data_IF_288943873988
#
_entry.id   IF_288943873988
#
_cell.length_a   1.000
_cell.length_b   1.000
_cell.length_c   1.000
_cell.angle_alpha   90.00
_cell.angle_beta   90.00
_cell.angle_gamma   90.00
#
_symmetry.space_group_name_H-M   'P 1'
#
loop_
_entity.id
_entity.type
_entity.pdbx_description
1 polymer ?
#
# COMPACT_ATOMS: atom_id res chain seq x y z
N UNK A 1 57.10 74.23 39.88
CA UNK A 1 56.78 72.40 39.55
C UNK A 1 55.14 72.05 39.48
N UNK A 2 54.78 72.14 38.82
CA UNK A 2 53.34 71.73 38.04
C UNK A 2 53.18 69.90 38.03
N UNK A 3 52.40 69.55 38.53
CA UNK A 3 51.33 68.22 38.83
C UNK A 3 50.56 68.40 37.52
N UNK A 4 50.94 67.48 36.54
CA UNK A 4 49.87 67.05 35.91
C UNK A 4 49.16 65.49 36.07
N UNK A 5 48.05 65.10 36.04
CA UNK A 5 47.21 64.05 36.26
C UNK A 5 46.98 63.25 35.28
N UNK A 6 47.16 61.99 35.78
CA UNK A 6 46.86 60.86 34.66
C UNK A 6 46.00 60.16 35.03
N UNK A 7 44.79 60.43 33.34
CA UNK A 7 43.55 59.78 33.06
C UNK A 7 44.10 58.16 33.17
N UNK A 8 42.65 58.09 33.60
CA UNK A 8 42.15 56.25 33.60
C UNK A 8 42.01 55.49 32.81
N UNK A 9 42.76 54.58 31.69
CA UNK A 9 42.56 53.48 31.04
C UNK A 9 41.48 52.94 31.24
N UNK A 10 39.75 52.44 30.76
CA UNK A 10 39.04 51.88 30.39
C UNK A 10 39.47 50.22 30.27
N UNK A 11 39.01 49.15 30.46
CA UNK A 11 39.35 47.64 30.71
C UNK A 11 39.05 47.15 29.15
N UNK A 12 39.41 46.46 28.03
CA UNK A 12 38.99 46.09 26.99
C UNK A 12 37.53 45.19 26.98
N UNK A 13 36.86 45.52 26.25
CA UNK A 13 35.43 44.77 26.30
C UNK A 13 36.14 42.85 26.04
N UNK A 14 35.06 42.33 26.50
CA UNK A 14 35.10 41.07 25.86
C UNK A 14 34.63 40.54 25.03
N UNK A 15 35.66 40.11 23.61
CA UNK A 15 35.63 39.54 22.36
C UNK A 15 33.80 39.04 22.73
N UNK A 16 33.13 39.31 21.64
CA UNK A 16 31.69 38.85 21.26
C UNK A 16 31.88 37.25 21.02
N UNK A 17 31.22 36.22 21.69
CA UNK A 17 31.14 35.01 21.63
C UNK A 17 31.19 34.74 19.75
N UNK A 18 31.60 33.74 19.47
CA UNK A 18 31.62 33.00 18.42
C UNK A 18 29.62 32.81 18.07
N UNK A 19 29.52 33.23 16.98
CA UNK A 19 27.95 33.21 16.08
C UNK A 19 27.82 31.26 16.02
N UNK A 20 27.19 30.83 15.89
CA UNK A 20 26.45 29.55 16.16
C UNK A 20 27.10 28.75 15.13
N UNK A 21 27.79 27.29 14.76
CA UNK A 21 28.53 26.81 13.97
C UNK A 21 27.37 27.19 12.53
N UNK A 22 27.71 27.82 11.58
CA UNK A 22 26.93 27.59 10.16
C UNK A 22 27.31 25.88 10.15
N UNK A 23 26.02 25.15 9.51
CA UNK A 23 25.90 24.09 8.99
C UNK A 23 27.01 24.04 7.90
N UNK A 24 27.93 22.65 7.89
CA UNK A 24 28.56 22.65 6.80
C UNK A 24 28.16 22.37 5.18
N UNK A 25 29.04 23.32 4.86
CA UNK A 25 28.63 23.37 2.84
C UNK A 25 27.45 21.85 2.29
N UNK A 26 28.80 20.67 3.07
CA UNK A 26 27.84 19.08 2.47
C UNK A 26 26.70 19.04 3.22
N UNK A 27 26.50 19.52 4.34
CA UNK A 27 24.80 19.19 5.15
C UNK A 27 24.30 19.85 4.39
N UNK A 28 24.53 21.22 4.04
CA UNK A 28 23.25 22.18 3.13
C UNK A 28 22.91 21.74 1.71
N UNK A 29 24.09 20.97 1.20
CA UNK A 29 23.94 20.16 -0.19
C UNK A 29 23.11 18.98 -0.02
N UNK A 30 23.44 18.31 0.98
CA UNK A 30 22.74 17.28 1.52
C UNK A 30 21.20 17.46 1.48
N UNK A 31 20.98 18.58 2.54
CA UNK A 31 19.41 18.75 2.63
C UNK A 31 18.86 19.22 1.68
N UNK A 32 19.22 20.27 0.46
CA UNK A 32 18.31 20.38 -0.42
C UNK A 32 18.02 19.46 -1.16
N UNK A 33 19.04 18.29 -1.58
CA UNK A 33 18.84 16.75 -2.37
C UNK A 33 17.60 15.99 -1.50
N UNK A 34 17.95 15.77 -0.43
CA UNK A 34 16.93 15.20 0.54
C UNK A 34 15.68 15.72 0.80
N UNK A 35 15.38 17.04 0.82
CA UNK A 35 13.68 17.67 0.62
C UNK A 35 13.45 17.03 -0.65
N UNK A 36 13.89 17.80 -2.10
CA UNK A 36 13.51 16.94 -3.40
C UNK A 36 13.01 16.01 -3.21
N UNK A 37 13.82 14.83 -2.75
CA UNK A 37 13.92 13.19 -2.36
C UNK A 37 12.43 12.76 -1.79
N UNK A 38 12.15 13.09 -0.64
CA UNK A 38 11.72 12.65 0.12
C UNK A 38 10.31 13.63 0.18
N UNK A 39 9.89 14.96 -0.88
CA UNK A 39 8.69 15.33 -1.61
C UNK A 39 8.31 14.74 -2.53
N UNK A 40 9.44 14.08 -3.60
CA UNK A 40 9.07 13.05 -4.46
C UNK A 40 8.50 11.63 -4.19
N UNK A 41 9.15 11.21 -3.06
CA UNK A 41 8.04 10.11 -2.51
C UNK A 41 7.42 10.13 -2.10
N UNK A 42 6.81 11.43 -1.20
CA UNK A 42 5.72 11.62 -0.19
C UNK A 42 4.66 11.90 -1.60
N UNK A 43 4.52 12.10 -2.60
CA UNK A 43 3.71 12.35 -3.76
C UNK A 43 3.57 10.94 -4.78
N UNK A 44 4.29 9.83 -4.60
CA UNK A 44 4.26 8.82 -4.92
C UNK A 44 3.61 8.08 -3.89
N UNK A 45 3.80 7.82 -2.88
CA UNK A 45 2.88 7.28 -1.96
C UNK A 45 1.20 7.85 -1.65
N UNK A 46 0.98 8.94 -1.76
CA UNK A 46 -0.62 9.70 -2.52
C UNK A 46 -0.60 8.87 -3.53
N UNK A 47 -0.36 9.41 -4.43
CA UNK A 47 -0.79 8.84 -5.88
C UNK A 47 -0.56 6.94 -5.86
N UNK A 48 0.07 6.34 -5.21
CA UNK A 48 -0.12 4.84 -5.35
C UNK A 48 -1.49 4.52 -4.24
N UNK A 49 -1.39 5.48 -3.32
CA UNK A 49 -2.58 5.07 -1.99
C UNK A 49 -3.97 5.54 -2.81
N UNK A 50 -4.25 6.36 -3.67
CA UNK A 50 -4.99 6.57 -4.12
C UNK A 50 -6.00 5.69 -5.02
N UNK A 51 -4.61 5.16 -5.82
CA UNK A 51 -4.98 4.17 -7.02
C UNK A 51 -5.12 2.72 -6.39
N UNK A 52 -4.57 2.59 -5.26
CA UNK A 52 -4.90 1.23 -4.66
C UNK A 52 -6.02 1.52 -4.21
N UNK A 53 -6.64 2.39 -4.02
CA UNK A 53 -8.24 2.43 -3.28
C UNK A 53 -9.22 2.87 -4.39
N UNK A 54 -9.10 2.91 -5.53
CA UNK A 54 -9.82 3.13 -6.37
C UNK A 54 -9.55 1.55 -7.35
N UNK A 55 -8.59 0.55 -6.91
CA UNK A 55 -8.67 -0.47 -7.76
C UNK A 55 -9.54 -0.91 -6.45
N UNK A 56 -9.82 -1.32 -5.29
CA UNK A 56 -11.12 -1.53 -4.52
C UNK A 56 -11.86 -1.29 -4.41
N UNK A 57 -12.73 -0.03 -5.04
CA UNK A 57 -13.68 0.37 -5.38
C UNK A 57 -14.09 -0.80 -6.55
N UNK A 58 -13.07 -0.50 -7.46
CA UNK A 58 -13.72 -1.98 -8.74
C UNK A 58 -13.40 -3.10 -8.31
N UNK A 59 -12.95 -3.44 -7.27
CA UNK A 59 -13.21 -4.96 -6.81
C UNK A 59 -14.65 -5.05 -6.31
N UNK A 60 -14.57 -4.34 -5.43
CA UNK A 60 -15.76 -4.34 -4.79
C UNK A 60 -17.41 -4.40 -5.61
N UNK A 61 -17.23 -3.69 -6.99
CA UNK A 61 -18.09 -3.70 -7.84
C UNK A 61 -18.15 -5.36 -8.69
N UNK A 62 -17.04 -5.69 -9.07
CA UNK A 62 -16.57 -6.55 -9.73
C UNK A 62 -17.38 -7.85 -8.77
N UNK A 63 -16.93 -7.96 -7.59
CA UNK A 63 -17.37 -9.04 -6.26
C UNK A 63 -18.79 -8.88 -6.18
N UNK A 64 -19.61 -7.68 -5.82
CA UNK A 64 -20.72 -7.51 -6.41
C UNK A 64 -21.63 -8.26 -7.09
N UNK A 65 -21.73 -7.97 -8.49
CA UNK A 65 -21.85 -8.18 -9.14
C UNK A 65 -22.15 -10.20 -9.59
N UNK A 66 -20.03 -10.28 -9.26
CA UNK A 66 -20.26 -11.52 -9.52
C UNK A 66 -21.34 -12.51 -8.17
N UNK A 67 -21.57 -11.79 -7.45
CA UNK A 67 -22.24 -12.93 -6.14
C UNK A 67 -23.50 -12.64 -7.05
N UNK A 68 -23.96 -10.91 -7.17
CA UNK A 68 -25.80 -11.23 -7.64
C UNK A 68 -25.48 -12.11 -9.47
N UNK A 69 -24.61 -12.15 -9.98
CA UNK A 69 -24.63 -13.56 -10.87
C UNK A 69 -25.16 -14.65 -10.62
N UNK A 70 -24.19 -15.02 -9.47
CA UNK A 70 -24.33 -16.39 -9.57
C UNK A 70 -25.55 -17.06 -8.25
N UNK A 71 -26.42 -16.03 -7.62
CA UNK A 71 -27.48 -16.38 -6.89
C UNK A 71 -28.14 -16.41 -8.16
N UNK A 72 -28.49 -14.94 -9.04
CA UNK A 72 -29.30 -15.43 -10.05
C UNK A 72 -29.20 -16.61 -11.01
N UNK A 73 -28.32 -17.18 -11.13
CA UNK A 73 -28.37 -18.47 -11.98
C UNK A 73 -28.71 -19.48 -10.96
N UNK A 74 -28.07 -19.44 -9.46
CA UNK A 74 -28.85 -20.59 -8.82
C UNK A 74 -30.27 -20.28 -8.55
N UNK A 75 -31.02 -19.75 -8.62
CA UNK A 75 -32.20 -19.20 -8.21
C UNK A 75 -33.15 -19.35 -9.66
N UNK A 76 -32.33 -19.61 -11.10
CA UNK A 76 -33.19 -19.74 -12.12
C UNK A 76 -34.11 -20.56 -12.22
N UNK A 77 -33.74 -21.98 -11.71
CA UNK A 77 -34.57 -22.79 -11.57
C UNK A 77 -36.11 -22.86 -10.84
N UNK A 78 -36.25 -22.22 -9.71
CA UNK A 78 -37.01 -21.71 -9.09
C UNK A 78 -37.70 -20.14 -9.48
N UNK A 79 -36.97 -20.10 -10.45
CA UNK A 79 -37.16 -18.44 -10.83
C UNK A 79 -39.02 -18.86 -12.12
N UNK A 80 -39.61 -17.65 -11.27
CA UNK A 80 -41.21 -17.65 -11.96
C UNK A 80 -40.89 -16.70 -13.49
N UNK A 81 -40.90 -17.23 -14.71
CA UNK A 81 -40.12 -16.38 -15.88
C UNK A 81 -41.52 -15.65 -16.80
N UNK A 82 -42.72 -15.96 -16.07
CA UNK A 82 -43.89 -15.50 -16.45
C UNK A 82 -44.30 -15.57 -18.02
N UNK A 83 -44.46 -15.01 -18.40
CA UNK A 83 -45.22 -15.29 -20.15
C UNK A 83 -44.32 -15.88 -20.86
N UNK A 84 -42.76 -15.99 -20.48
CA UNK A 84 -41.53 -16.70 -21.36
C UNK A 84 -41.30 -18.17 -20.64
N UNK A 85 -42.13 -18.52 -19.60
CA UNK A 85 -42.19 -19.61 -19.58
C UNK A 85 -42.15 -20.87 -20.30
N UNK A 86 -42.88 -20.77 -21.41
CA UNK A 86 -43.42 -21.36 -22.65
C UNK A 86 -42.83 -21.23 -23.66
N UNK A 87 -40.97 -20.25 -23.53
CA UNK A 87 -40.07 -20.43 -24.58
C UNK A 87 -38.95 -21.24 -23.90
N UNK A 88 -39.54 -22.32 -25.24
CA UNK A 88 -38.18 -23.51 -25.24
C UNK A 88 -37.04 -23.06 -25.09
N UNK A 89 -36.25 -23.64 -24.16
CA UNK A 89 -34.87 -23.48 -23.64
C UNK A 89 -34.47 -22.01 -23.19
N UNK A 90 -35.46 -21.40 -22.64
CA UNK A 90 -35.12 -19.77 -22.46
C UNK A 90 -33.80 -19.84 -21.16
N UNK A 91 -34.37 -21.13 -20.37
CA UNK A 91 -33.90 -20.80 -18.64
C UNK A 91 -32.16 -21.42 -19.19
N UNK A 92 -31.82 -21.93 -20.03
CA UNK A 92 -30.45 -23.13 -20.77
C UNK A 92 -29.57 -21.59 -20.87
N UNK A 93 -30.67 -20.85 -22.18
CA UNK A 93 -29.71 -20.23 -22.54
C UNK A 93 -29.77 -18.39 -21.44
N UNK A 94 -30.35 -18.59 -20.53
CA UNK A 94 -30.27 -17.39 -19.40
C UNK A 94 -29.28 -18.23 -18.49
N UNK A 95 -28.89 -19.28 -18.23
CA UNK A 95 -28.00 -20.08 -17.54
C UNK A 95 -26.95 -19.79 -17.71
N UNK A 96 -26.79 -20.21 -19.31
CA UNK A 96 -25.44 -19.46 -20.08
C UNK A 96 -25.24 -18.18 -20.08
N UNK A 97 -25.98 -17.10 -20.20
CA UNK A 97 -25.52 -15.94 -19.99
C UNK A 97 -25.17 -15.71 -18.36
N UNK A 98 -26.21 -16.38 -17.63
CA UNK A 98 -25.10 -15.79 -16.24
C UNK A 98 -23.91 -16.64 -16.06
N UNK A 99 -23.28 -17.78 -16.69
CA UNK A 99 -22.28 -18.32 -16.06
C UNK A 99 -21.05 -17.74 -17.11
N UNK A 100 -21.38 -17.05 -18.45
CA UNK A 100 -20.62 -16.15 -18.80
C UNK A 100 -19.94 -14.90 -18.31
N UNK A 101 -21.31 -14.31 -17.51
CA UNK A 101 -21.27 -13.05 -16.50
C UNK A 101 -20.37 -13.67 -15.42
N UNK A 102 -20.48 -14.44 -14.70
CA UNK A 102 -19.65 -15.19 -13.95
C UNK A 102 -18.01 -15.14 -14.17
N UNK A 103 -17.92 -15.99 -14.81
CA UNK A 103 -16.67 -15.65 -15.38
C UNK A 103 -15.80 -14.53 -15.93
N UNK A 104 -16.60 -13.57 -16.65
CA UNK A 104 -16.37 -11.94 -16.62
C UNK A 104 -16.11 -11.30 -15.18
N UNK A 105 -16.76 -11.31 -14.81
CA UNK A 105 -16.84 -10.79 -13.38
C UNK A 105 -15.85 -11.24 -12.31
N UNK A 106 -15.34 -12.29 -12.23
CA UNK A 106 -14.20 -13.28 -11.88
C UNK A 106 -13.27 -12.91 -12.50
N UNK A 107 -12.90 -12.81 -13.42
CA UNK A 107 -11.53 -11.87 -14.17
C UNK A 107 -11.60 -10.55 -14.12
N UNK A 108 -12.76 -9.59 -14.28
CA UNK A 108 -12.70 -8.18 -13.45
C UNK A 108 -11.95 -8.33 -12.07
N UNK A 109 -12.64 -8.89 -10.94
CA UNK A 109 -12.12 -9.05 -10.00
C UNK A 109 -10.69 -9.38 -9.71
N UNK A 110 -10.51 -10.22 -10.37
CA UNK A 110 -8.61 -10.62 -9.99
C UNK A 110 -7.99 -9.67 -10.97
N UNK A 111 -8.36 -8.86 -11.41
CA UNK A 111 -7.55 -7.76 -12.48
C UNK A 111 -7.67 -6.68 -11.39
N UNK A 112 -8.38 -6.10 -10.80
CA UNK A 112 -8.68 -5.40 -9.63
C UNK A 112 -7.71 -5.82 -8.44
N UNK A 113 -7.75 -7.01 -8.14
CA UNK A 113 -6.82 -7.77 -7.25
C UNK A 113 -5.44 -7.10 -7.39
N UNK A 114 -5.03 -7.83 -8.73
CA UNK A 114 -3.48 -7.57 -9.38
C UNK A 114 -3.21 -5.82 -9.40
N UNK A 115 -3.98 -4.67 -9.81
CA UNK A 115 -3.78 -3.84 -9.59
C UNK A 115 -3.55 -3.20 -8.41
N UNK A 116 -4.35 -4.02 -7.03
CA UNK A 116 -3.99 -3.57 -5.65
C UNK A 116 -2.70 -4.15 -5.46
N UNK A 117 -2.39 -5.10 -5.44
CA UNK A 117 -0.96 -5.74 -5.48
C UNK A 117 0.33 -4.61 -6.30
N UNK A 118 -0.19 -4.49 -7.30
CA UNK A 118 0.82 -3.61 -8.40
C UNK A 118 1.18 -2.13 -7.30
N UNK A 119 -0.16 -1.34 -6.96
CA UNK A 119 -0.27 0.04 -5.91
C UNK A 119 0.53 -0.45 -4.76
N UNK A 120 0.61 -1.17 -4.22
CA UNK A 120 1.17 -1.60 -2.87
C UNK A 120 2.11 -2.10 -2.98
N UNK A 121 3.28 -2.56 -4.46
CA UNK A 121 4.46 -2.53 -4.23
C UNK A 121 5.22 -1.37 -4.73
N UNK A 122 4.40 -0.28 -5.34
CA UNK A 122 5.08 0.69 -5.21
C UNK A 122 4.62 2.06 -3.70
N UNK A 123 3.78 1.63 -2.65
CA UNK A 123 3.54 2.04 -1.83
C UNK A 123 5.13 1.89 -0.40
N UNK A 124 5.54 0.64 -1.19
CA UNK A 124 6.88 -0.37 -0.46
C UNK A 124 7.54 0.59 -0.82
N UNK A 125 8.04 0.73 -2.43
CA UNK A 125 9.45 1.11 -2.67
C UNK A 125 9.22 2.54 -2.51
N UNK A 126 8.23 3.41 -2.83
CA UNK A 126 8.37 4.88 -2.34
C UNK A 126 8.79 4.58 -0.42
N UNK A 127 8.37 3.90 0.39
CA UNK A 127 8.78 4.16 1.71
C UNK A 127 9.80 4.05 1.92
N UNK A 128 10.70 2.85 0.99
CA UNK A 128 12.26 2.61 1.95
C UNK A 128 12.79 3.48 0.65
N UNK A 129 12.44 4.42 -0.28
CA UNK A 129 13.34 5.42 -0.85
C UNK A 129 13.85 6.81 -0.83
N UNK A 130 13.34 7.05 0.63
CA UNK A 130 13.70 8.40 0.93
C UNK A 130 14.84 8.95 1.22
N UNK A 131 16.06 7.77 1.40
CA UNK A 131 17.00 8.29 1.63
C UNK A 131 18.15 9.00 0.58
N UNK A 132 18.85 9.49 1.19
CA UNK A 132 19.57 10.71 0.41
C UNK A 132 21.34 10.30 0.40
N UNK A 133 21.65 9.49 -0.63
CA UNK A 133 22.90 9.29 -0.20
C UNK A 133 24.24 10.18 -1.36
N UNK A 134 25.47 10.49 -1.01
CA UNK A 134 26.43 10.67 -1.46
C UNK A 134 26.95 10.43 -2.85
N UNK A 135 27.42 10.92 -3.66
CA UNK A 135 27.70 9.88 -5.17
C UNK A 135 29.14 10.42 -5.10
N UNK A 136 29.80 8.65 -4.92
CA UNK A 136 30.74 8.82 -5.27
C UNK A 136 31.63 8.72 -6.46
N UNK A 137 31.76 10.21 -7.36
CA UNK A 137 32.26 10.54 -8.29
C UNK A 137 33.50 10.64 -8.58
N UNK A 138 34.23 9.54 -9.11
CA UNK A 138 35.85 9.85 -9.22
C UNK A 138 36.08 11.19 -10.37
N UNK A 139 37.08 11.74 -9.68
CA UNK A 139 37.09 12.84 -10.40
C UNK A 139 36.79 14.08 -10.62
N UNK A 140 35.56 14.50 -9.82
CA UNK A 140 34.60 15.24 -9.77
C UNK A 140 35.18 15.98 -7.77
N UNK A 141 34.85 17.98 -8.11
CA UNK A 141 35.33 18.56 -6.78
C UNK A 141 33.70 18.81 -6.56
N UNK A 142 32.49 18.49 -7.10
CA UNK A 142 31.16 18.94 -7.04
C UNK A 142 30.42 17.57 -6.03
N UNK A 143 30.04 17.71 -4.63
CA UNK A 143 29.09 16.79 -4.13
C UNK A 143 27.75 16.29 -4.55
N UNK A 144 27.63 15.44 -5.01
CA UNK A 144 26.30 14.97 -5.90
C UNK A 144 25.55 14.33 -4.59
N UNK A 145 24.24 14.03 -4.54
CA UNK A 145 23.34 12.98 -3.81
C UNK A 145 22.46 12.44 -5.07
N UNK A 146 22.17 11.52 -4.57
CA UNK A 146 21.30 10.20 -4.85
C UNK A 146 20.65 9.26 -4.31
N UNK A 147 19.16 8.93 -4.92
CA UNK A 147 18.14 8.00 -3.78
C UNK A 147 18.96 6.33 -4.08
N UNK A 148 20.16 6.03 -4.84
CA UNK A 148 20.69 5.35 -4.88
C UNK A 148 22.23 4.95 -3.85
N UNK A 149 22.14 4.09 -3.16
CA UNK A 149 23.28 3.65 -2.28
C UNK A 149 24.46 3.25 -3.03
N UNK A 150 25.63 4.07 -3.36
CA UNK A 150 27.02 3.92 -3.68
C UNK A 150 28.16 3.60 -2.67
N UNK A 151 27.86 4.48 -1.66
CA UNK A 151 28.53 3.91 -0.23
C UNK A 151 28.10 3.17 0.73
N UNK A 152 28.66 1.92 1.25
CA UNK A 152 28.37 1.11 2.23
C UNK A 152 28.21 2.00 3.67
N UNK A 153 29.22 2.80 4.20
CA UNK A 153 28.92 3.81 4.58
C UNK A 153 28.24 4.96 5.04
N UNK A 154 27.82 5.45 4.22
CA UNK A 154 27.06 6.56 4.01
C UNK A 154 25.45 6.16 4.09
N UNK A 155 24.82 5.99 5.30
CA UNK A 155 23.41 5.62 6.06
C UNK A 155 22.30 6.82 5.02
N UNK A 156 22.68 7.80 4.26
CA UNK A 156 21.58 8.39 3.66
C UNK A 156 20.95 9.45 4.29
N UNK A 157 20.78 9.73 6.04
CA UNK A 157 19.66 10.16 6.52
C UNK A 157 20.86 11.60 6.99
N UNK A 158 21.77 11.67 6.64
CA UNK A 158 22.49 12.97 7.22
C UNK A 158 22.87 13.34 8.59
N UNK A 159 23.12 11.89 8.84
CA UNK A 159 23.76 12.01 10.42
C UNK A 159 22.48 12.37 11.62
N UNK A 160 20.92 11.61 11.06
CA UNK A 160 20.00 12.16 11.69
C UNK A 160 19.65 13.98 11.58
N UNK A 161 19.95 14.60 11.16
CA UNK A 161 19.71 16.01 10.81
C UNK A 161 18.06 16.30 10.23
N UNK A 162 17.60 17.17 10.81
CA UNK A 162 16.32 17.56 9.95
C UNK A 162 16.55 17.83 8.76
N UNK A 163 15.72 17.14 7.50
CA UNK A 163 15.40 17.95 6.26
C UNK A 163 14.61 18.93 6.17
N UNK A 164 13.55 19.05 6.96
CA UNK A 164 12.95 20.41 7.24
C UNK A 164 13.04 21.16 7.99
N UNK A 165 12.12 21.29 9.12
CA UNK A 165 11.87 22.19 10.23
C UNK A 165 12.23 21.55 11.33
N UNK A 166 11.81 20.09 11.55
CA UNK A 166 11.41 19.22 12.86
C UNK A 166 11.77 17.34 12.79
N UNK A 167 11.71 17.57 11.08
CA UNK A 167 11.22 15.88 10.92
C UNK A 167 12.96 15.78 9.96
N UNK A 168 13.84 14.39 10.61
CA UNK A 168 14.86 13.57 9.64
C UNK A 168 14.45 13.05 9.02
N UNK A 169 14.71 12.01 8.12
CA UNK A 169 14.31 11.16 7.38
C UNK A 169 13.72 9.90 8.22
N UNK A 170 14.40 9.63 9.12
CA UNK A 170 13.96 8.01 9.99
C UNK A 170 12.29 8.61 10.33
N UNK A 171 12.00 10.24 10.52
CA UNK A 171 10.66 10.53 10.80
C UNK A 171 9.77 9.97 9.73
N UNK A 172 10.12 10.90 8.68
CA UNK A 172 9.26 10.39 7.30
C UNK A 172 9.13 8.93 6.93
N UNK A 173 10.34 8.17 7.44
CA UNK A 173 10.16 6.99 6.83
C UNK A 173 9.71 6.22 7.44
N UNK A 174 9.25 6.32 9.04
CA UNK A 174 8.19 5.83 9.79
C UNK A 174 6.49 6.25 9.79
N UNK A 175 6.63 7.24 9.57
CA UNK A 175 5.53 7.65 9.10
C UNK A 175 4.84 6.92 7.96
N UNK A 176 5.87 7.11 6.81
CA UNK A 176 5.71 5.73 5.40
C UNK A 176 5.50 4.41 6.09
N UNK A 177 6.05 3.87 6.48
CA UNK A 177 5.76 2.66 7.26
C UNK A 177 4.84 2.24 7.93
N UNK A 178 4.20 2.86 8.32
CA UNK A 178 3.15 3.07 9.03
C UNK A 178 1.44 3.10 8.58
N UNK A 179 1.65 3.64 7.29
CA UNK A 179 0.93 4.20 5.88
C UNK A 179 0.88 2.44 5.53
N UNK A 180 2.09 2.13 5.03
CA UNK A 180 2.47 0.79 4.29
C UNK A 180 1.87 -0.20 5.49
N UNK A 181 1.83 -0.53 6.44
CA UNK A 181 1.25 -1.27 7.34
C UNK A 181 0.17 -1.87 7.34
N UNK A 182 -0.82 -0.70 7.12
CA UNK A 182 -2.50 -0.64 7.11
C UNK A 182 -2.73 -1.37 5.96
N UNK A 183 -1.82 -0.54 4.48
CA UNK A 183 -2.35 -1.57 3.26
C UNK A 183 -2.18 -3.02 3.42
N UNK A 184 -0.70 -3.31 3.45
CA UNK A 184 0.11 -4.67 3.72
C UNK A 184 -1.51 -5.26 4.88
N UNK A 185 -1.73 -4.83 5.71
CA UNK A 185 -2.30 -5.63 6.29
C UNK A 185 -3.96 -5.53 5.48
N UNK A 186 -4.41 -4.62 5.20
CA UNK A 186 -5.48 -4.78 4.40
C UNK A 186 -5.66 -5.78 2.81
N UNK A 187 -4.07 -5.51 2.28
CA UNK A 187 -4.05 -6.84 1.40
C UNK A 187 -4.11 -8.22 1.03
N UNK A 188 -3.73 -8.32 2.82
CA UNK A 188 -3.97 -9.91 3.03
C UNK A 188 -5.65 -10.26 3.31
N UNK A 189 -6.16 -9.30 3.79
CA UNK A 189 -7.60 -9.57 3.93
C UNK A 189 -8.22 -9.83 2.64
N UNK A 190 -8.13 -8.66 1.58
CA UNK A 190 -8.51 -8.45 0.88
C UNK A 190 -7.92 -10.17 -0.36
N UNK A 191 -6.89 -10.71 -0.48
CA UNK A 191 -6.40 -11.59 -1.16
C UNK A 191 -7.25 -12.88 -0.27
N UNK A 192 -7.75 -12.78 0.63
CA UNK A 192 -8.47 -14.03 1.31
C UNK A 192 -10.07 -13.86 1.10
N UNK A 193 -10.53 -13.06 0.95
CA UNK A 193 -11.64 -12.42 0.25
C UNK A 193 -11.92 -12.86 -1.10
N UNK A 194 -11.09 -12.84 -2.07
CA UNK A 194 -10.75 -12.87 -3.09
C UNK A 194 -10.78 -14.42 -3.69
N UNK A 195 -10.10 -15.14 -2.63
CA UNK A 195 -10.32 -16.87 -2.95
C UNK A 195 -11.49 -17.09 -2.83
N UNK A 196 -12.27 -16.76 -1.60
CA UNK A 196 -13.79 -16.78 -1.14
C UNK A 196 -14.62 -16.78 -2.21
N UNK A 197 -14.37 -15.33 -2.75
CA UNK A 197 -15.13 -15.13 -4.41
C UNK A 197 -15.05 -16.37 -5.59
N UNK A 198 -13.97 -16.50 -5.84
CA UNK A 198 -13.64 -17.74 -6.40
C UNK A 198 -13.88 -18.83 -6.10
N UNK A 199 -13.74 -19.37 -5.78
CA UNK A 199 -14.69 -20.96 -5.09
C UNK A 199 -16.11 -21.10 -4.75
N UNK A 200 -16.60 -19.56 -5.10
CA UNK A 200 -18.14 -19.52 -5.43
C UNK A 200 -17.75 -20.11 -6.87
N UNK A 201 -17.25 -20.17 -7.85
CA UNK A 201 -17.42 -19.93 -9.35
C UNK A 201 -16.69 -21.65 -9.21
N UNK A 202 -15.83 -22.36 -8.70
CA UNK A 202 -15.18 -23.34 -9.37
C UNK A 202 -16.28 -24.35 -8.69
N UNK A 203 -17.29 -24.42 -7.77
CA UNK A 203 -17.80 -25.41 -7.37
C UNK A 203 -18.93 -26.22 -8.15
N UNK A 204 -18.98 -25.56 -9.17
CA UNK A 204 -20.77 -26.17 -10.01
C UNK A 204 -20.25 -26.89 -11.41
N UNK A 205 -18.88 -27.45 -11.89
CA UNK A 205 -18.48 -27.93 -12.24
C UNK A 205 -17.85 -29.03 -12.95
N UNK A 206 -16.90 -29.86 -12.10
CA UNK A 206 -16.08 -30.75 -11.85
C UNK A 206 -15.94 -31.50 -10.17
N UNK A 207 -15.55 -32.51 -10.42
CA UNK A 207 -15.29 -33.39 -9.13
C UNK A 207 -14.19 -32.90 -8.45
N UNK A 208 -14.12 -32.18 -7.34
CA UNK A 208 -13.55 -32.58 -6.00
C UNK A 208 -12.13 -32.52 -6.17
N UNK A 209 -11.47 -31.95 -7.60
CA UNK A 209 -9.78 -32.11 -7.24
C UNK A 209 -8.79 -30.36 -7.34
N UNK A 210 -10.11 -29.58 -7.37
CA UNK A 210 -8.61 -28.52 -6.97
C UNK A 210 -9.60 -27.21 -5.95
N UNK A 211 -9.03 -27.12 -4.75
CA UNK A 211 -9.53 -26.37 -3.82
C UNK A 211 -8.03 -25.18 -3.98
N UNK A 212 -8.93 -23.85 -3.93
CA UNK A 212 -7.84 -22.71 -4.29
C UNK A 212 -7.28 -22.73 -2.40
N UNK A 213 -5.93 -23.15 -2.55
CA UNK A 213 -5.26 -23.01 -1.13
C UNK A 213 -4.98 -21.35 -1.22
N UNK A 214 -4.72 -20.90 -0.14
CA UNK A 214 -3.90 -20.40 0.03
C UNK A 214 -2.36 -19.76 -0.41
N UNK A 215 -1.43 -20.64 -0.39
CA UNK A 215 -0.68 -20.85 -1.27
C UNK A 215 -0.51 -20.61 -2.48
N UNK A 216 -1.43 -20.78 -3.06
CA UNK A 216 -1.50 -20.94 -4.57
C UNK A 216 -1.36 -19.49 -5.36
N UNK A 217 -0.93 -19.63 -6.34
CA UNK A 217 -0.98 -18.19 -7.17
C UNK A 217 -1.89 -17.75 -8.06
N UNK A 218 -2.80 -16.46 -7.78
CA UNK A 218 -3.77 -16.17 -8.06
C UNK A 218 -3.82 -15.57 -10.03
N UNK A 219 -2.58 -15.56 -9.97
CA UNK A 219 -2.18 -14.94 -11.55
C UNK A 219 -0.41 -15.24 -11.33
N UNK A 220 -0.20 -15.32 -12.39
CA UNK A 220 1.55 -15.82 -12.45
C UNK A 220 2.46 -14.24 -12.19
N UNK A 221 2.94 -14.97 -11.38
CA UNK A 221 4.20 -13.97 -10.70
C UNK A 221 3.46 -13.02 -9.54
N UNK A 222 2.08 -13.86 -9.06
CA UNK A 222 2.21 -12.90 -7.73
C UNK A 222 3.11 -13.17 -6.14
N UNK A 223 3.26 -14.12 -6.55
CA UNK A 223 4.48 -14.51 -5.56
C UNK A 223 5.49 -13.89 -5.47
N UNK A 224 6.33 -13.38 -6.62
CA UNK A 224 7.54 -12.57 -6.36
C UNK A 224 7.26 -11.08 -6.44
N UNK A 225 5.58 -10.68 -6.49
CA UNK A 225 5.36 -9.21 -6.30
C UNK A 225 5.39 -9.32 -4.59
N UNK A 226 4.23 -10.49 -3.81
CA UNK A 226 3.90 -10.47 -2.88
C UNK A 226 5.27 -10.66 -1.08
N UNK A 227 6.29 -10.97 -2.31
CA UNK A 227 7.59 -11.57 -1.27
C UNK A 227 8.18 -9.89 -1.55
N UNK A 228 8.36 -8.97 -2.53
CA UNK A 228 8.68 -8.01 -2.56
C UNK A 228 7.86 -7.12 -1.97
N UNK A 229 6.67 -7.28 -1.22
CA UNK A 229 5.79 -6.55 -0.47
C UNK A 229 6.12 -7.09 1.27
N UNK A 230 6.97 -7.66 1.67
CA UNK A 230 7.06 -7.96 2.52
C UNK A 230 5.39 -8.96 2.87
N UNK A 231 4.67 -10.05 2.26
CA UNK A 231 3.83 -10.40 2.34
C UNK A 231 4.05 -11.79 2.63
N UNK A 232 5.14 -12.18 1.75
CA UNK A 232 5.91 -13.78 2.14
C UNK A 232 7.26 -13.30 2.62
N UNK A 233 7.50 -14.17 3.51
CA UNK A 233 8.80 -14.80 4.28
C UNK A 233 8.74 -15.72 4.18
N UNK A 234 9.81 -16.13 3.53
CA UNK A 234 10.61 -17.74 4.13
C UNK A 234 9.82 -19.16 3.72
N UNK A 235 9.48 -19.95 2.68
CA UNK A 235 8.98 -21.38 2.50
C UNK A 235 7.54 -21.61 2.92
N UNK A 236 6.71 -20.19 3.31
CA UNK A 236 5.03 -20.39 4.28
C UNK A 236 5.14 -19.48 4.01
N UNK A 237 3.43 -19.24 2.96
CA UNK A 237 2.66 -18.45 3.11
C UNK A 237 1.73 -18.85 4.76
N UNK A 238 2.14 -18.42 5.66
CA UNK A 238 1.04 -18.29 7.32
C UNK A 238 0.32 -17.48 6.81
N UNK A 239 -0.97 -17.94 6.33
CA UNK A 239 -2.22 -17.22 7.01
C UNK A 239 -2.27 -16.72 8.46
N UNK A 240 -3.01 -15.89 8.68
CA UNK A 240 -3.18 -15.21 10.11
C UNK A 240 -3.63 -16.00 10.59
N UNK A 241 -3.44 -16.47 12.07
CA UNK A 241 -3.69 -17.49 13.10
C UNK A 241 -4.99 -17.18 13.26
N UNK A 242 -5.41 -15.84 13.22
CA UNK A 242 -7.51 -15.92 13.42
C UNK A 242 -8.05 -16.18 12.54
N UNK A 243 -7.42 -16.53 11.03
CA UNK A 243 -8.32 -17.49 10.44
C UNK A 243 -8.20 -17.96 9.71
N UNK A 244 -7.57 -19.17 10.49
CA UNK A 244 -7.05 -20.04 9.46
C UNK A 244 -8.31 -21.29 10.22
N UNK A 245 -8.93 -21.24 11.36
CA UNK A 245 -9.69 -22.19 11.57
C UNK A 245 -11.23 -22.23 10.79
N UNK A 246 -11.65 -20.79 10.42
CA UNK A 246 -13.27 -20.35 9.62
C UNK A 246 -12.96 -20.98 8.34
N UNK A 247 -11.92 -20.26 7.78
CA UNK A 247 -12.48 -20.14 5.83
C UNK A 247 -11.69 -21.70 5.99
N UNK A 248 -11.20 -22.44 6.62
CA UNK A 248 -10.44 -23.81 6.17
C UNK A 248 -11.34 -24.70 6.01
N UNK A 249 -12.28 -24.64 7.39
CA UNK A 249 -13.67 -25.41 7.42
C UNK A 249 -14.44 -25.36 6.53
N UNK A 250 -15.08 -24.26 6.33
CA UNK A 250 -15.28 -24.30 4.75
C UNK A 250 -15.00 -24.36 3.73
N UNK A 251 -14.03 -24.43 3.59
CA UNK A 251 -13.38 -24.92 2.20
C UNK A 251 -13.86 -26.43 2.04
N UNK A 252 -14.76 -27.17 2.51
CA UNK A 252 -14.79 -28.45 2.51
C UNK A 252 -15.91 -28.81 1.11
N UNK A 253 -15.70 -29.88 0.28
CA UNK A 253 -15.94 -29.68 -0.83
C UNK A 253 -17.46 -30.05 -0.94
N UNK A 254 -18.40 -29.55 -1.38
CA UNK A 254 -19.48 -29.42 -1.74
C UNK A 254 -20.54 -28.10 -0.78
N UNK A 255 -19.65 -27.19 0.10
CA UNK A 255 -20.31 -26.05 0.47
C UNK A 255 -19.84 -24.74 -0.03
N UNK A 256 -21.11 -24.48 -0.96
CA UNK A 256 -21.16 -23.15 -1.64
C UNK A 256 -21.61 -21.95 -0.86
N UNK A 257 -20.67 -20.83 -0.67
CA UNK A 257 -20.66 -20.04 0.52
C UNK A 257 -22.31 -19.61 0.22
N UNK A 258 -23.03 -19.55 1.50
CA UNK A 258 -24.50 -19.24 1.49
C UNK A 258 -24.66 -17.80 1.50
N UNK A 259 -25.67 -17.04 0.93
CA UNK A 259 -26.03 -15.72 0.72
C UNK A 259 -25.47 -14.74 2.00
N UNK A 260 -25.45 -15.11 2.75
CA UNK A 260 -25.35 -14.31 4.21
C UNK A 260 -23.70 -14.73 4.57
N UNK A 261 -22.61 -15.69 4.04
CA UNK A 261 -21.66 -15.73 3.95
C UNK A 261 -20.86 -14.48 3.36
N UNK A 262 -21.51 -14.69 1.76
CA UNK A 262 -21.41 -13.71 0.59
C UNK A 262 -21.48 -12.30 0.59
N UNK A 263 -22.77 -11.92 1.61
CA UNK A 263 -22.49 -10.76 2.24
C UNK A 263 -21.85 -10.36 3.17
N UNK A 264 -21.31 -11.10 3.87
CA UNK A 264 -20.19 -10.76 4.96
C UNK A 264 -19.09 -10.75 4.19
N UNK A 265 -18.86 -11.44 3.30
CA UNK A 265 -17.84 -10.97 2.13
C UNK A 265 -17.58 -9.69 1.36
N UNK A 266 -18.47 -9.26 0.95
CA UNK A 266 -18.71 -7.83 0.49
C UNK A 266 -18.61 -6.74 1.42
N UNK A 267 -19.56 -6.78 2.51
CA UNK A 267 -19.17 -5.64 3.86
C UNK A 267 -17.94 -5.64 4.08
N UNK A 268 -17.66 -6.70 4.43
CA UNK A 268 -15.60 -6.65 4.71
C UNK A 268 -14.70 -6.46 3.70
N UNK A 269 -15.13 -6.70 2.61
CA UNK A 269 -14.83 -5.86 1.12
C UNK A 269 -14.62 -4.36 1.43
N UNK A 270 -15.89 -3.98 1.54
CA UNK A 270 -16.53 -2.63 1.69
C UNK A 270 -15.65 -1.52 3.11
N UNK A 271 -15.78 -2.20 4.14
CA UNK A 271 -15.29 -1.49 5.09
C UNK A 271 -13.85 -1.06 5.27
N UNK A 272 -12.86 -1.50 4.23
CA UNK A 272 -11.43 -1.73 4.69
C UNK A 272 -10.52 -1.85 6.21
N UNK A 273 -11.41 -2.63 7.15
CA UNK A 273 -11.00 -3.30 7.96
C UNK A 273 -9.56 -2.65 8.69
N UNK A 274 -8.64 -2.65 8.20
CA UNK A 274 -6.81 -2.39 8.62
C UNK A 274 -6.41 -1.16 8.26
N UNK A 275 -7.61 -0.44 7.35
CA UNK A 275 -7.36 1.03 7.01
C UNK A 275 -8.07 2.20 7.85
N UNK A 276 -7.15 2.81 8.88
CA UNK A 276 -7.80 3.93 9.66
C UNK A 276 -7.60 4.97 8.71
N UNK A 277 -8.60 5.39 7.78
CA UNK A 277 -8.51 6.16 6.94
C UNK A 277 -8.11 7.81 7.95
N UNK A 278 -8.81 7.77 8.84
CA UNK A 278 -8.48 9.49 9.89
C UNK A 278 -6.88 9.69 10.12
N UNK A 279 -6.50 8.10 10.48
CA UNK A 279 -4.86 8.44 10.63
C UNK A 279 -4.16 8.27 9.21
N UNK A 280 -4.44 8.21 8.56
CA UNK A 280 -3.91 8.34 7.08
C UNK A 280 -4.23 10.12 6.72
N UNK A 281 -5.33 10.65 6.97
CA UNK A 281 -5.46 11.88 6.75
C UNK A 281 -4.43 12.90 7.48
N UNK A 282 -4.36 12.26 8.91
CA UNK A 282 -3.63 12.77 10.35
C UNK A 282 -2.37 12.82 9.38
N UNK A 283 -1.88 11.75 8.91
CA UNK A 283 -0.02 11.26 8.41
C UNK A 283 0.39 12.42 7.02
N UNK A 284 -0.82 12.81 6.45
CA UNK A 284 -0.34 13.43 5.12
C UNK A 284 -0.70 14.96 5.69
N UNK A 285 -1.54 15.27 6.54
CA UNK A 285 -1.48 16.69 7.10
C UNK A 285 -0.31 16.78 8.10
N UNK A 286 0.22 15.80 8.96
CA UNK A 286 2.08 16.39 9.34
C UNK A 286 2.75 16.42 8.63
N UNK A 287 2.46 15.56 7.41
CA UNK A 287 4.67 15.73 6.07
C UNK A 287 4.14 16.92 5.41
N UNK A 288 2.76 17.66 5.07
CA UNK A 288 2.16 18.62 4.00
C UNK A 288 2.82 19.68 5.14
N UNK A 289 2.51 20.14 6.10
CA UNK A 289 2.71 20.75 7.14
C UNK A 289 4.29 21.16 7.45
N UNK A 290 4.68 19.41 7.33
CA UNK A 290 6.31 20.16 7.80
C UNK A 290 7.34 20.62 6.71
N UNK A 291 6.36 20.10 5.24
CA UNK A 291 7.29 20.77 3.72
C UNK A 291 6.95 21.99 3.35
N UNK A 292 5.83 22.81 4.49
CA UNK A 292 5.22 23.57 3.94
C UNK A 292 4.48 23.80 2.56
N UNK A 293 4.13 22.23 1.93
CA UNK A 293 3.46 22.18 0.56
C UNK A 293 1.78 21.60 0.56
N UNK A 294 1.20 21.45 -0.04
CA UNK A 294 0.29 20.17 -0.68
C UNK A 294 0.89 19.26 -1.52
N UNK A 295 0.97 17.85 -1.28
CA UNK A 295 1.62 16.72 -2.53
C UNK A 295 0.01 17.02 -3.44
N UNK A 296 0.41 16.41 -4.88
CA UNK A 296 0.08 16.39 -5.47
C UNK A 296 0.02 15.28 -5.90
#
# INVERSE_FOLDING_TARGET
>A
METSAATPTRPPHPAAASPSPSPSSSLRLWRSAAQRNVRNQWSHLRTAKDQWLAAVADGRSHASALVNTHFSRRNMPATDLGVLKDMPGIRDKANSKLARREEQYSGMLLSAYKEMVRQLSYLVKASHSMRCFSKATPNCSIMQFSDCQDDLNDSGDGGGAPVFKWFSILEFESLAQELVEMFVSEQKLKRLLLLGFLSITLNEGVEHQTSLDWGDELYDGESNKLQSIGLQSGDTYQLPENWSADILGSQRPGNTPSHEVSQVYLTTWHTNMNIKLSRIDEIFELVEEEMEIKLS
#
